data_IF_105652548741
#
_entry.id   IF_105652548741
#
_cell.length_a   1.000
_cell.length_b   1.000
_cell.length_c   1.000
_cell.angle_alpha   90.00
_cell.angle_beta   90.00
_cell.angle_gamma   90.00
#
_symmetry.space_group_name_H-M   'P 1'
#
loop_
_entity.id
_entity.type
_entity.pdbx_description
1 polymer ?
#
# COMPACT_ATOMS: atom_id res chain seq x y z
N UNK A 1 -1.14 13.86 -16.98
CA UNK A 1 -2.43 14.29 -15.71
C UNK A 1 -1.56 14.44 -14.44
N UNK A 2 -1.42 14.93 -13.99
CA UNK A 2 -0.30 15.15 -12.75
C UNK A 2 -1.43 13.96 -11.40
N UNK A 3 -0.85 12.95 -11.25
CA UNK A 3 -1.16 12.16 -9.95
C UNK A 3 -1.32 12.76 -8.32
N UNK A 4 -2.10 13.01 -7.87
CA UNK A 4 -1.89 13.82 -6.69
C UNK A 4 -1.64 13.10 -5.47
N UNK A 5 -0.40 13.37 -4.97
CA UNK A 5 0.43 12.62 -3.72
C UNK A 5 -0.57 11.54 -2.60
N UNK A 6 -1.96 11.91 -2.23
CA UNK A 6 -2.79 11.23 -1.70
C UNK A 6 -3.49 10.16 -2.43
N UNK A 7 -3.28 10.13 -3.44
CA UNK A 7 -4.08 8.94 -4.80
C UNK A 7 -3.19 8.32 -4.80
N UNK A 8 -1.50 8.86 -4.68
CA UNK A 8 -0.76 7.62 -4.76
C UNK A 8 -0.29 7.34 -3.30
N UNK A 9 -0.22 7.73 -2.08
CA UNK A 9 -0.29 7.24 -1.13
C UNK A 9 -1.44 6.21 -0.71
N UNK A 10 -2.46 5.80 -1.30
CA UNK A 10 -3.76 5.41 -1.26
C UNK A 10 -3.45 4.21 -2.30
N UNK A 11 -3.19 4.39 -3.55
CA UNK A 11 -2.37 3.26 -4.15
C UNK A 11 -1.45 2.17 -3.36
N UNK A 12 -0.26 2.91 -3.09
CA UNK A 12 0.89 1.88 -2.41
C UNK A 12 0.25 1.57 -1.21
N UNK A 13 -0.71 2.06 -0.47
CA UNK A 13 -1.09 1.62 0.44
C UNK A 13 -1.45 0.39 0.49
N UNK A 14 -2.92 0.17 -0.90
CA UNK A 14 -3.18 -1.26 -1.35
C UNK A 14 -2.60 -2.11 -1.30
N UNK A 15 -1.75 -2.21 -2.35
CA UNK A 15 -0.53 -2.96 -2.42
C UNK A 15 0.74 -3.31 -1.14
N UNK A 16 0.41 -2.50 -0.59
CA UNK A 16 1.18 -2.74 1.09
C UNK A 16 0.19 -3.90 1.86
N UNK A 17 -0.89 -3.39 2.21
CA UNK A 17 -2.47 -4.19 2.48
C UNK A 17 -2.28 -5.65 2.32
N UNK A 18 -2.72 -5.87 0.90
CA UNK A 18 -2.46 -6.69 0.09
C UNK A 18 -1.53 -7.77 0.46
N UNK A 19 -0.28 -7.32 0.14
CA UNK A 19 0.77 -7.58 0.20
C UNK A 19 0.83 -8.70 2.12
N UNK A 20 0.48 -7.85 2.94
CA UNK A 20 0.93 -8.03 4.09
C UNK A 20 0.14 -9.30 4.75
N UNK A 21 -1.47 -9.47 4.17
CA UNK A 21 -2.68 -9.81 4.35
C UNK A 21 -1.92 -11.60 3.60
N UNK A 22 -1.39 -10.90 2.45
CA UNK A 22 -1.23 -12.48 1.54
C UNK A 22 0.09 -13.23 2.45
N UNK A 23 0.85 -12.66 2.70
CA UNK A 23 1.78 -13.37 3.74
C UNK A 23 1.46 -13.33 5.58
N UNK A 24 0.13 -12.96 5.57
CA UNK A 24 0.19 -13.14 6.84
C UNK A 24 0.84 -12.45 8.03
N UNK A 25 1.28 -11.59 7.50
CA UNK A 25 2.26 -10.38 8.29
C UNK A 25 2.02 -8.97 8.61
N UNK A 26 1.94 -8.66 9.98
CA UNK A 26 1.37 -6.91 9.65
C UNK A 26 2.47 -5.80 8.97
N UNK A 27 1.36 -4.88 8.60
CA UNK A 27 2.21 -3.72 7.60
C UNK A 27 3.17 -3.25 8.51
N UNK A 28 4.41 -3.06 7.44
CA UNK A 28 5.32 -2.14 8.60
C UNK A 28 6.29 -0.87 7.56
N UNK A 29 6.84 -0.26 7.83
CA UNK A 29 8.00 0.63 7.27
C UNK A 29 9.00 0.12 6.26
N UNK A 30 9.26 -1.20 7.03
CA UNK A 30 10.11 -2.26 6.09
C UNK A 30 9.48 -2.51 4.67
N UNK A 31 8.15 -3.49 4.68
CA UNK A 31 7.88 -3.57 3.99
C UNK A 31 7.01 -2.43 3.07
N UNK A 32 6.60 -1.66 3.15
CA UNK A 32 6.48 -0.09 2.33
C UNK A 32 7.54 0.49 1.75
N UNK A 33 8.77 0.31 2.43
CA UNK A 33 9.69 0.78 1.46
C UNK A 33 10.48 -0.43 0.42
N UNK A 34 9.85 -1.83 0.92
CA UNK A 34 10.35 -2.99 -0.20
C UNK A 34 8.95 -2.38 -1.47
N UNK A 35 8.10 -2.51 -1.25
CA UNK A 35 7.26 -2.54 -2.46
C UNK A 35 7.66 -1.12 -3.25
N UNK A 36 8.06 0.15 -2.77
CA UNK A 36 8.52 1.18 -3.17
C UNK A 36 9.78 0.91 -4.29
N UNK A 37 10.76 0.32 -2.74
CA UNK A 37 11.78 0.05 -4.22
C UNK A 37 11.68 -0.88 -5.47
N UNK A 38 11.19 -1.89 -5.43
CA UNK A 38 11.10 -2.89 -6.05
C UNK A 38 10.02 -1.93 -7.62
N UNK A 39 9.15 -1.48 -7.15
CA UNK A 39 8.16 -0.01 -7.91
C UNK A 39 9.86 0.85 -9.06
N UNK A 40 10.15 1.51 -7.81
CA UNK A 40 11.41 2.57 -8.23
C UNK A 40 12.54 1.73 -9.06
N UNK A 41 12.64 0.54 -8.97
CA UNK A 41 13.31 -0.68 -10.08
C UNK A 41 12.99 -0.86 -11.53
N UNK A 42 11.16 -0.62 -11.53
CA UNK A 42 10.87 -1.15 -12.97
C UNK A 42 11.08 0.28 -14.17
N UNK A 43 11.07 -0.14 -15.20
CA UNK A 43 11.85 0.72 -16.04
C UNK A 43 10.21 1.50 -16.71
N UNK A 44 11.09 3.16 -16.75
CA UNK A 44 10.07 4.10 -16.21
C UNK A 44 8.76 4.30 -17.55
N UNK A 45 8.61 3.33 -18.61
CA UNK A 45 7.72 3.16 -19.56
C UNK A 45 6.57 2.46 -18.74
N UNK A 46 6.70 2.09 -18.06
CA UNK A 46 5.53 1.30 -17.06
C UNK A 46 4.34 2.53 -16.62
N UNK A 47 3.66 1.52 -17.65
CA UNK A 47 2.15 2.55 -17.68
C UNK A 47 1.37 1.98 -16.45
N UNK A 48 1.63 1.17 -16.09
CA UNK A 48 0.88 0.71 -14.95
C UNK A 48 0.14 2.14 -13.76
N UNK A 49 0.63 3.42 -13.11
CA UNK A 49 0.52 3.90 -12.20
C UNK A 49 1.29 3.70 -11.05
N UNK A 50 1.42 2.53 -10.99
CA UNK A 50 1.91 2.15 -9.48
C UNK A 50 3.40 3.05 -9.40
N UNK A 51 4.13 2.70 -10.58
CA UNK A 51 5.48 3.76 -10.34
C UNK A 51 5.47 4.94 -10.32
N UNK A 52 4.98 5.75 -11.02
CA UNK A 52 4.26 7.19 -10.91
C UNK A 52 3.92 7.22 -9.38
N UNK A 53 3.48 6.30 -8.69
CA UNK A 53 2.53 6.45 -7.55
C UNK A 53 3.81 6.17 -6.04
N UNK A 54 4.72 5.21 -6.79
CA UNK A 54 5.99 5.21 -5.89
C UNK A 54 7.04 6.51 -5.87
N UNK A 55 6.59 6.82 -7.01
CA UNK A 55 8.05 7.77 -7.17
C UNK A 55 7.57 9.13 -6.34
N UNK A 56 6.07 9.34 -5.71
CA UNK A 56 6.05 10.56 -5.28
C UNK A 56 5.01 10.17 -3.65
N UNK A 57 4.71 8.92 -3.12
CA UNK A 57 4.40 8.01 -2.43
C UNK A 57 5.20 8.62 -0.91
N UNK A 58 4.61 9.15 0.09
CA UNK A 58 5.36 9.11 1.47
C UNK A 58 5.09 8.09 2.33
N UNK A 59 5.79 7.77 2.62
CA UNK A 59 6.16 5.94 3.25
C UNK A 59 5.82 6.17 4.51
N UNK A 60 5.52 6.89 5.58
CA UNK A 60 4.91 7.41 6.62
C UNK A 60 3.62 7.47 6.31
N UNK A 61 2.62 8.53 5.61
CA UNK A 61 1.26 8.49 5.23
C UNK A 61 0.88 6.84 5.01
N UNK A 62 1.52 5.86 3.77
CA UNK A 62 1.21 4.64 3.22
C UNK A 62 1.22 3.39 4.08
N UNK A 63 2.00 4.07 5.47
CA UNK A 63 2.22 2.87 6.09
C UNK A 63 0.85 2.80 7.69
N UNK A 64 0.46 4.21 7.41
CA UNK A 64 -0.29 4.70 8.17
C UNK A 64 -1.98 4.66 8.13
N UNK A 65 -1.99 4.71 6.46
CA UNK A 65 -3.04 4.15 5.97
C UNK A 65 -3.48 2.68 5.98
N UNK A 66 -2.39 1.81 5.68
CA UNK A 66 -2.51 -0.03 5.23
C UNK A 66 -2.55 -0.03 6.51
N UNK A 67 -2.48 0.09 7.49
CA UNK A 67 -2.16 -0.11 8.88
C UNK A 67 -3.49 0.23 9.74
N UNK A 68 -4.22 1.09 9.28
CA UNK A 68 -5.68 1.79 9.72
C UNK A 68 -6.37 0.95 8.96
N UNK A 69 -6.38 0.24 8.10
CA UNK A 69 -7.13 -0.91 7.17
C UNK A 69 -6.96 -1.95 8.07
N UNK A 70 -5.70 -2.51 8.47
CA UNK A 70 -5.33 -3.73 9.25
C UNK A 70 -6.13 -3.80 10.18
N UNK A 71 -6.51 -2.94 10.86
CA UNK A 71 -7.04 -2.57 12.24
C UNK A 71 -8.58 -2.69 11.90
N UNK A 72 -9.15 -2.00 10.84
CA UNK A 72 -10.38 -2.48 10.92
C UNK A 72 -10.92 -3.29 10.27
N UNK A 73 -10.04 -4.06 9.95
CA UNK A 73 -10.53 -5.58 8.93
C UNK A 73 -10.21 -6.37 10.26
N UNK A 74 -9.71 -6.57 10.87
CA UNK A 74 -9.39 -6.96 11.80
C UNK A 74 -9.82 -6.87 13.16
N UNK A 75 -10.33 -5.81 13.51
CA UNK A 75 -11.85 -5.40 14.39
C UNK A 75 -12.82 -5.97 13.88
N UNK A 76 -13.05 -6.77 12.49
CA UNK A 76 -14.61 -6.40 11.90
C UNK A 76 -14.78 -8.03 12.84
N UNK A 77 -15.79 -7.97 13.60
CA UNK A 77 -15.91 -9.51 14.34
C UNK A 77 -16.84 -10.34 13.17
N UNK A 78 -16.58 -11.46 12.60
CA UNK A 78 -17.12 -12.14 11.58
C UNK A 78 -18.67 -12.27 12.22
N UNK A 79 -19.58 -11.48 11.88
CA UNK A 79 -21.38 -11.33 12.34
C UNK A 79 -21.77 -11.92 10.56
N UNK A 80 -21.85 -12.74 10.36
CA UNK A 80 -21.89 -13.30 9.41
C UNK A 80 -21.44 -15.11 9.29
N UNK A 81 -22.36 -15.80 9.83
CA UNK A 81 -24.06 -16.19 9.76
C UNK A 81 -24.46 -17.43 10.52
N UNK A 82 -25.21 -17.82 11.50
CA UNK A 82 -26.12 -18.88 11.86
C UNK A 82 -27.35 -19.04 11.07
#
# INVERSE_FOLDING_TARGET
MSMRIADADNLIAIDCFNAAQSAGKPVTTTLVRQIVDELLTHPTECECGHCEAAAIARIGDVCNIATSWQRVVAAVPRRTAR
#
